data_IF_475394936998
#
_entry.id   IF_475394936998
#
_cell.length_a   1.000
_cell.length_b   1.000
_cell.length_c   1.000
_cell.angle_alpha   90.00
_cell.angle_beta   90.00
_cell.angle_gamma   90.00
#
_symmetry.space_group_name_H-M   'P 1'
#
loop_
_entity.id
_entity.type
_entity.pdbx_description
1 polymer ?
#
# COMPACT_ATOMS: atom_id res chain seq x y z
N UNK A 1 14.14 -0.17 11.98
CA UNK A 1 13.47 0.49 10.70
C UNK A 1 12.14 0.32 11.13
N UNK A 2 11.00 0.61 10.38
CA UNK A 2 9.47 0.63 10.17
C UNK A 2 8.54 0.50 9.69
N UNK A 3 7.64 -0.37 10.44
CA UNK A 3 6.40 -0.81 9.48
C UNK A 3 5.35 0.10 10.10
N UNK A 4 4.81 0.53 8.33
CA UNK A 4 3.79 1.08 8.49
C UNK A 4 2.40 0.36 8.02
N UNK A 5 1.27 0.81 8.82
CA UNK A 5 0.07 0.24 8.26
C UNK A 5 -1.26 1.66 8.64
N UNK A 6 -1.96 1.47 7.62
CA UNK A 6 -2.98 2.52 7.66
C UNK A 6 -4.61 1.81 7.67
N UNK A 7 -5.37 2.17 8.45
CA UNK A 7 -6.60 1.79 9.24
C UNK A 7 -7.64 3.25 9.37
N UNK A 8 -8.92 3.45 8.90
CA UNK A 8 -9.49 4.31 9.60
C UNK A 8 -9.69 5.50 8.85
N UNK A 9 -9.51 5.20 7.28
CA UNK A 9 -9.37 6.04 6.47
C UNK A 9 -11.24 6.27 6.18
N UNK A 10 -11.68 5.53 5.99
CA UNK A 10 -12.91 5.45 5.47
C UNK A 10 -14.41 6.40 5.76
N UNK A 11 -14.23 6.10 7.47
CA UNK A 11 -15.44 7.01 7.61
C UNK A 11 -16.71 6.38 7.92
N UNK A 12 -16.29 5.26 7.55
CA UNK A 12 -17.55 4.65 7.72
C UNK A 12 -18.19 3.76 9.31
N UNK A 13 -17.40 4.16 10.46
CA UNK A 13 -17.77 3.89 11.60
C UNK A 13 -17.42 1.89 11.85
N UNK A 14 -16.74 1.54 11.16
CA UNK A 14 -16.19 -0.34 10.81
C UNK A 14 -15.04 0.20 12.12
N UNK A 15 -14.74 -0.24 13.37
CA UNK A 15 -13.29 -0.98 13.55
C UNK A 15 -12.52 -1.66 13.03
N UNK A 16 -11.69 -1.73 13.36
CA UNK A 16 -10.42 -2.59 13.03
C UNK A 16 -10.57 -3.73 13.49
N UNK A 17 -11.00 -4.24 14.72
CA UNK A 17 -11.37 -5.01 15.49
C UNK A 17 -13.06 -5.81 15.15
N UNK A 18 -13.61 -5.44 14.17
CA UNK A 18 -14.98 -5.69 13.76
C UNK A 18 -14.08 -6.48 12.80
N UNK A 19 -13.24 -6.93 11.74
CA UNK A 19 -12.88 -7.57 10.83
C UNK A 19 -11.58 -8.12 11.39
N UNK A 20 -11.86 -9.83 11.24
CA UNK A 20 -11.22 -10.50 11.95
C UNK A 20 -9.96 -10.87 11.21
N UNK A 21 -9.79 -10.99 10.14
CA UNK A 21 -8.78 -11.02 9.43
C UNK A 21 -7.71 -9.97 8.91
N UNK A 22 -7.97 -8.72 9.28
CA UNK A 22 -7.22 -7.80 9.81
C UNK A 22 -6.85 -7.39 11.47
N UNK A 23 -7.74 -7.92 11.53
CA UNK A 23 -7.68 -7.92 13.70
C UNK A 23 -6.10 -9.30 13.46
N UNK A 24 -6.48 -10.00 13.25
CA UNK A 24 -5.09 -10.97 12.91
C UNK A 24 -4.04 -10.71 12.35
N UNK A 25 -4.09 -9.67 11.11
CA UNK A 25 -2.62 -9.90 10.62
C UNK A 25 -2.16 -8.52 11.29
N UNK A 26 -2.87 -7.43 11.93
CA UNK A 26 -2.27 -6.33 12.55
C UNK A 26 -1.26 -7.08 13.80
N UNK A 27 -2.41 -7.97 14.42
CA UNK A 27 -1.84 -8.27 15.83
C UNK A 27 -0.27 -9.14 15.61
N UNK A 28 -0.11 -10.12 14.23
CA UNK A 28 0.91 -10.49 13.45
C UNK A 28 2.24 -10.03 13.19
N UNK A 29 1.40 -8.54 12.37
CA UNK A 29 2.68 -7.29 12.68
C UNK A 29 3.33 -6.93 13.33
N UNK A 30 2.21 -6.45 14.52
CA UNK A 30 2.73 -6.22 15.77
C UNK A 30 4.11 -7.25 16.87
N UNK A 31 3.49 -8.00 16.64
CA UNK A 31 4.10 -9.19 17.05
C UNK A 31 5.75 -9.35 16.52
N UNK A 32 5.50 -9.52 15.02
CA UNK A 32 6.43 -9.60 14.38
C UNK A 32 7.78 -8.16 14.68
N UNK A 33 7.01 -7.27 15.06
CA UNK A 33 7.95 -5.89 14.82
C UNK A 33 8.20 -5.83 16.20
N UNK A 34 8.06 -6.21 17.13
CA UNK A 34 8.62 -6.83 18.88
C UNK A 34 9.89 -7.70 18.41
N UNK A 35 9.79 -8.79 18.12
CA UNK A 35 10.71 -9.97 17.87
C UNK A 35 11.09 -9.61 17.24
N UNK A 36 11.47 -8.65 15.81
CA UNK A 36 12.64 -8.36 14.96
C UNK A 36 13.01 -6.57 15.47
N UNK A 37 12.80 -6.38 16.27
CA UNK A 37 13.53 -4.77 16.35
C UNK A 37 12.75 -3.88 15.60
N UNK A 38 11.81 -4.50 15.15
CA UNK A 38 11.20 -2.93 14.30
C UNK A 38 10.37 -2.01 15.20
N UNK A 39 10.17 -0.65 14.56
CA UNK A 39 8.87 -0.22 15.22
C UNK A 39 7.64 -0.29 14.37
N UNK A 40 6.45 -0.12 14.96
CA UNK A 40 5.06 -0.16 14.81
C UNK A 40 4.48 0.77 14.32
N UNK A 41 3.59 1.35 13.12
CA UNK A 41 3.06 2.51 13.43
C UNK A 41 2.06 2.45 12.74
N UNK A 42 0.30 2.44 13.20
CA UNK A 42 -0.65 2.29 12.79
C UNK A 42 -0.73 3.99 12.00
N UNK A 43 -1.15 4.58 11.28
CA UNK A 43 -1.87 5.41 10.86
C UNK A 43 -3.39 5.04 10.93
N UNK A 44 -4.01 6.14 10.92
CA UNK A 44 -5.48 7.03 11.07
C UNK A 44 -5.65 8.21 10.19
N UNK A 45 -7.03 8.38 9.84
CA UNK A 45 -7.34 9.54 9.03
C UNK A 45 -6.99 11.32 9.78
N UNK A 46 -7.41 11.82 10.42
CA UNK A 46 -6.31 12.49 11.51
C UNK A 46 -4.84 12.87 10.89
N UNK A 47 -4.63 11.56 11.61
CA UNK A 47 -2.38 11.41 11.02
C UNK A 47 -2.34 11.51 9.88
N UNK A 48 -2.84 10.79 8.97
CA UNK A 48 -3.18 11.04 7.71
C UNK A 48 -2.77 12.43 7.33
N UNK A 49 -3.98 13.35 7.51
CA UNK A 49 -4.27 14.99 7.15
C UNK A 49 -3.43 15.55 8.09
N UNK A 50 -2.63 15.14 8.93
CA UNK A 50 -1.54 16.45 9.82
C UNK A 50 -0.24 15.86 8.96
N UNK A 51 0.03 14.90 8.58
CA UNK A 51 1.41 14.85 7.76
C UNK A 51 1.38 15.18 6.19
N UNK A 52 -0.31 15.25 5.52
CA UNK A 52 -0.64 15.76 4.33
C UNK A 52 -0.31 17.59 4.44
N UNK A 53 -0.63 18.10 5.61
CA UNK A 53 -1.12 19.37 5.76
C UNK A 53 0.46 20.38 6.14
N UNK A 54 1.21 19.25 6.63
CA UNK A 54 2.25 19.49 7.41
C UNK A 54 3.77 19.47 6.48
N UNK A 55 3.69 18.65 5.66
CA UNK A 55 4.44 18.22 4.68
C UNK A 55 4.39 17.70 3.14
N UNK A 56 3.48 18.13 2.60
CA UNK A 56 2.31 18.10 1.63
C UNK A 56 1.52 18.73 1.24
N UNK A 57 1.40 20.23 1.44
CA UNK A 57 0.40 21.32 1.28
C UNK A 57 -0.14 21.39 -0.32
N UNK A 58 0.56 20.90 -1.18
CA UNK A 58 0.30 21.30 -2.43
C UNK A 58 -0.12 19.82 -3.07
N UNK A 59 -0.44 18.90 -2.17
CA UNK A 59 -1.56 17.74 -2.44
C UNK A 59 -2.63 17.77 -2.08
N UNK A 60 -3.05 19.38 -0.76
CA UNK A 60 -4.85 19.15 -0.44
C UNK A 60 -5.70 19.06 -1.40
N UNK A 61 -5.59 20.09 -2.07
CA UNK A 61 -6.52 19.88 -3.22
C UNK A 61 -7.15 18.42 -4.13
N UNK A 62 -5.94 17.98 -4.71
CA UNK A 62 -5.68 16.50 -4.66
C UNK A 62 -6.80 15.59 -3.60
N UNK A 63 -5.96 15.77 -2.90
CA UNK A 63 -6.57 14.95 -1.35
C UNK A 63 -8.20 15.06 -1.53
N UNK A 64 -8.76 16.37 -1.12
CA UNK A 64 -9.80 16.29 -1.37
C UNK A 64 -11.00 15.79 -2.77
N UNK A 65 -10.61 16.17 -4.14
CA UNK A 65 -10.95 15.84 -4.78
C UNK A 65 -11.03 14.15 -5.05
N UNK A 66 -10.51 13.25 -4.39
CA UNK A 66 -10.47 11.53 -4.23
C UNK A 66 -11.71 11.64 -4.27
N UNK A 67 -12.28 10.53 -5.88
CA UNK A 67 -13.84 10.53 -5.10
C UNK A 67 -13.99 9.17 -4.28
N UNK A 68 -13.24 8.39 -4.45
CA UNK A 68 -13.18 6.96 -3.41
C UNK A 68 -12.35 7.11 -2.47
N UNK A 69 -12.66 6.83 -0.94
CA UNK A 69 -11.71 7.20 0.18
C UNK A 69 -10.56 6.24 0.21
N UNK A 70 -10.72 5.15 -0.78
CA UNK A 70 -9.19 3.88 -1.00
C UNK A 70 -8.35 4.55 -1.83
N UNK A 71 -8.78 5.61 -2.78
CA UNK A 71 -7.82 6.38 -3.64
C UNK A 71 -6.94 7.64 -2.58
N UNK A 72 -7.48 7.64 -1.49
CA UNK A 72 -6.94 8.22 -0.22
C UNK A 72 -5.95 7.26 0.69
N UNK A 73 -6.53 5.83 0.65
CA UNK A 73 -5.60 5.17 1.23
C UNK A 73 -4.31 4.96 0.62
N UNK A 74 -4.48 4.63 -1.34
CA UNK A 74 -3.34 4.19 -1.80
C UNK A 74 -2.47 5.25 -1.79
N UNK A 75 -3.03 6.79 -1.79
CA UNK A 75 -2.11 7.80 -2.63
C UNK A 75 -0.96 7.90 -0.83
N UNK A 76 -1.81 8.42 0.42
CA UNK A 76 -0.85 8.83 1.75
C UNK A 76 -0.08 7.22 2.01
N UNK A 77 -0.10 6.32 1.68
CA UNK A 77 0.76 5.58 1.46
C UNK A 77 2.32 5.70 1.30
N UNK A 78 2.27 6.32 -0.13
CA UNK A 78 3.34 6.86 -1.25
C UNK A 78 4.04 8.28 0.23
N UNK A 79 3.46 8.96 0.25
CA UNK A 79 3.55 10.50 1.38
C UNK A 79 4.50 9.87 2.45
N UNK A 80 3.92 8.56 3.35
CA UNK A 80 4.36 7.88 4.00
C UNK A 80 5.58 7.51 4.07
N UNK A 81 5.86 6.83 3.20
CA UNK A 81 7.29 5.93 2.86
C UNK A 81 8.19 7.11 2.62
N UNK A 82 8.31 7.89 1.97
CA UNK A 82 8.84 9.45 1.41
C UNK A 82 9.24 9.69 2.21
N UNK A 83 7.88 10.38 3.43
CA UNK A 83 8.32 11.45 4.53
C UNK A 83 9.19 10.43 5.73
N UNK A 84 8.92 9.09 5.89
CA UNK A 84 9.38 8.20 6.93
C UNK A 84 10.18 7.19 6.36
N UNK A 85 10.32 6.93 5.58
CA UNK A 85 10.98 5.57 4.92
C UNK A 85 10.10 3.95 5.72
N UNK A 86 11.05 3.24 5.49
CA UNK A 86 10.77 1.90 5.99
C UNK A 86 9.65 0.87 4.74
N UNK A 87 8.71 0.19 5.72
CA UNK A 87 7.93 -0.57 5.27
C UNK A 87 6.67 -0.18 5.64
N UNK A 88 5.70 -0.10 4.32
CA UNK A 88 4.07 0.26 4.11
C UNK A 88 3.38 -1.52 3.80
N UNK A 89 2.73 -2.18 4.87
CA UNK A 89 1.90 -3.40 4.70
C UNK A 89 0.49 -3.34 4.93
N UNK A 90 -0.66 -3.71 3.91
CA UNK A 90 -2.13 -3.21 3.94
C UNK A 90 -2.46 -4.25 5.45
N UNK A 91 -3.41 -3.90 5.67
CA UNK A 91 -4.20 -4.40 7.06
C UNK A 91 -4.46 -6.04 6.85
N UNK A 92 -4.56 -6.63 5.73
CA UNK A 92 -4.79 -8.43 5.47
C UNK A 92 -3.54 -8.85 5.08
N UNK A 93 -2.30 -8.20 5.40
CA UNK A 93 -0.77 -8.76 5.00
C UNK A 93 0.13 -8.54 6.28
N UNK A 94 0.76 -9.61 6.57
CA UNK A 94 1.83 -9.62 7.39
C UNK A 94 3.41 -10.18 7.49
N UNK A 95 4.25 -9.52 7.55
CA UNK A 95 5.53 -10.62 7.61
C UNK A 95 5.85 -11.63 8.34
N UNK A 96 6.06 -12.39 7.18
CA UNK A 96 6.49 -14.29 7.62
C UNK A 96 8.32 -14.36 8.17
N UNK A 97 8.92 -13.62 7.35
CA UNK A 97 10.61 -14.01 7.24
C UNK A 97 11.00 -12.10 7.55
N UNK A 98 12.56 -12.58 8.36
CA UNK A 98 12.85 -11.38 8.73
C UNK A 98 13.45 -10.40 7.07
N UNK A 99 13.23 -9.37 7.23
CA UNK A 99 13.20 -8.27 6.35
C UNK A 99 14.66 -7.30 6.24
N UNK A 100 15.48 -7.81 7.38
CA UNK A 100 16.74 -7.34 7.55
C UNK A 100 17.60 -7.87 6.26
N UNK A 101 17.39 -8.50 5.37
CA UNK A 101 17.91 -9.06 4.21
C UNK A 101 17.60 -8.03 3.10
N UNK A 102 16.46 -7.83 3.48
CA UNK A 102 16.20 -6.50 2.14
C UNK A 102 16.53 -5.48 2.38
N UNK A 103 17.03 -4.85 3.54
CA UNK A 103 17.51 -3.74 3.86
C UNK A 103 18.62 -2.86 3.28
N UNK A 104 18.72 -3.19 2.38
CA UNK A 104 19.92 -2.92 1.24
C UNK A 104 19.37 -2.14 0.20
N UNK A 105 18.01 -2.72 -0.05
CA UNK A 105 17.46 -2.03 -1.47
C UNK A 105 17.02 -0.73 -0.69
N UNK A 106 16.97 0.31 -2.20
CA UNK A 106 16.69 1.95 -1.79
C UNK A 106 14.84 1.91 -1.78
N UNK A 107 14.19 1.05 -2.89
CA UNK A 107 13.06 0.58 -2.62
C UNK A 107 12.53 -0.55 -2.95
N UNK A 108 11.35 -1.52 -2.28
CA UNK A 108 11.09 -2.85 -2.91
C UNK A 108 9.79 -2.03 -3.55
N UNK A 109 8.91 -3.19 -4.37
CA UNK A 109 7.51 -3.16 -4.63
C UNK A 109 7.61 -4.81 -4.94
N UNK A 110 6.52 -5.48 -4.05
CA UNK A 110 6.33 -6.77 -4.17
C UNK A 110 5.39 -7.17 -5.46
N UNK A 111 4.97 -8.04 -5.91
CA UNK A 111 4.65 -8.42 -7.28
C UNK A 111 3.57 -9.20 -7.10
N UNK A 112 2.57 -10.11 -7.71
CA UNK A 112 2.12 -11.25 -8.07
C UNK A 112 2.84 -12.52 -8.42
N UNK A 113 3.13 -13.76 -8.30
CA UNK A 113 4.05 -14.23 -8.89
C UNK A 113 3.90 -14.94 -9.90
N UNK A 114 3.05 -15.09 -10.79
CA UNK A 114 2.53 -15.46 -11.62
C UNK A 114 2.19 -14.39 -13.23
N UNK A 115 2.62 -13.07 -12.71
CA UNK A 115 2.24 -12.10 -13.54
C UNK A 115 3.92 -11.58 -14.73
N UNK A 116 3.92 -12.75 -15.06
CA UNK A 116 4.71 -12.76 -16.44
C UNK A 116 5.30 -10.97 -16.87
N UNK A 117 4.48 -9.96 -16.29
CA UNK A 117 4.64 -8.82 -16.48
C UNK A 117 4.98 -7.58 -15.14
N UNK A 118 5.29 -8.55 -14.30
CA UNK A 118 5.92 -8.20 -13.39
C UNK A 118 5.43 -6.89 -12.64
N UNK A 119 4.24 -6.85 -12.41
CA UNK A 119 3.27 -5.52 -11.96
C UNK A 119 3.93 -5.29 -10.55
N UNK A 120 4.35 -4.07 -10.29
CA UNK A 120 4.34 -3.73 -8.97
C UNK A 120 2.72 -3.41 -8.10
N UNK A 121 2.89 -3.99 -7.43
CA UNK A 121 1.84 -4.40 -6.29
C UNK A 121 1.43 -3.58 -5.24
N UNK A 122 0.75 -2.63 -4.41
CA UNK A 122 0.96 -1.70 -3.60
C UNK A 122 0.61 -2.08 -2.06
N UNK A 123 -0.10 -3.01 -1.96
CA UNK A 123 -0.09 -3.73 -0.48
C UNK A 123 0.74 -3.94 0.11
N UNK A 124 2.51 -4.08 -0.39
CA UNK A 124 3.77 -4.22 -0.04
C UNK A 124 4.65 -3.54 -0.35
N UNK A 125 5.49 -2.49 0.18
CA UNK A 125 6.21 -1.50 -0.45
C UNK A 125 7.24 -1.69 0.90
N UNK A 126 8.64 -0.77 0.03
CA UNK A 126 9.72 -0.12 1.29
C UNK A 126 10.76 0.53 0.26
N UNK A 127 10.44 1.97 1.22
CA UNK A 127 11.43 2.74 0.58
C UNK A 127 12.77 3.35 1.75
N UNK A 128 13.46 4.00 0.89
CA UNK A 128 14.68 4.67 2.16
C UNK A 128 13.69 6.12 2.12
N UNK A 129 14.13 6.73 3.70
CA UNK A 129 13.15 8.28 3.28
C UNK A 129 13.80 9.13 2.03
N UNK A 130 13.21 10.13 2.25
CA UNK A 130 13.04 10.58 0.93
C UNK A 130 13.72 9.89 -0.80
N UNK A 131 13.08 8.88 -0.72
CA UNK A 131 13.18 8.33 -1.74
C UNK A 131 12.42 9.41 -3.17
N UNK A 132 12.86 9.92 -4.31
CA UNK A 132 12.58 10.76 -5.02
C UNK A 132 11.68 9.77 -6.12
N UNK A 133 11.89 8.55 -6.26
CA UNK A 133 10.74 7.97 -6.96
C UNK A 133 9.52 8.49 -6.36
N UNK A 134 9.37 8.15 -5.38
CA UNK A 134 7.79 8.34 -4.57
C UNK A 134 7.32 10.00 -4.74
N UNK A 135 8.10 10.75 -5.22
CA UNK A 135 7.74 12.05 -5.38
C UNK A 135 6.98 11.51 -6.85
N UNK A 136 7.94 11.08 -7.61
CA UNK A 136 7.67 10.77 -9.01
C UNK A 136 5.97 10.15 -9.51
N UNK A 137 5.37 8.81 -8.15
CA UNK A 137 4.61 8.43 -8.06
C UNK A 137 3.43 9.50 -7.42
N UNK A 138 3.47 10.18 -6.60
CA UNK A 138 2.40 11.23 -6.19
C UNK A 138 2.18 12.28 -7.25
N UNK A 139 2.94 12.28 -8.33
CA UNK A 139 2.94 13.47 -9.25
C UNK A 139 1.83 12.77 -10.17
N UNK A 140 2.50 11.33 -10.84
CA UNK A 140 1.45 10.48 -11.68
C UNK A 140 0.42 10.47 -11.29
N UNK A 141 -0.06 10.26 -9.66
CA UNK A 141 -1.35 10.09 -9.45
C UNK A 141 -2.07 11.13 -9.53
N UNK A 142 -1.79 12.21 -9.56
CA UNK A 142 -2.49 13.80 -9.55
C UNK A 142 -2.41 13.98 -10.70
N UNK A 143 -1.85 13.63 -12.12
CA UNK A 143 -1.46 13.87 -13.27
C UNK A 143 -2.85 12.94 -13.74
N UNK A 144 -3.28 11.21 -13.28
CA UNK A 144 -4.18 10.70 -13.43
C UNK A 144 -5.60 11.18 -13.22
N UNK A 145 -5.21 11.40 -11.64
CA UNK A 145 -6.81 11.81 -11.06
C UNK A 145 -7.38 13.23 -12.18
N UNK A 146 -6.84 13.91 -12.08
CA UNK A 146 -7.47 15.00 -13.35
C UNK A 146 -7.55 14.52 -14.48
N UNK A 147 -6.69 13.51 -15.22
CA UNK A 147 -7.19 13.06 -16.85
C UNK A 147 -8.28 12.52 -16.65
N UNK A 148 -8.41 11.40 -15.78
CA UNK A 148 -9.49 10.22 -15.47
C UNK A 148 -10.49 10.00 -15.09
N UNK A 149 -10.54 10.81 -13.59
CA UNK A 149 -11.75 11.13 -12.30
C UNK A 149 -13.08 11.61 -13.38
N UNK A 150 -13.06 12.58 -14.45
CA UNK A 150 -14.11 12.82 -14.92
C UNK A 150 -14.57 12.33 -15.86
N UNK A 151 -13.99 10.81 -16.15
CA UNK A 151 -14.60 10.02 -17.31
C UNK A 151 -15.81 9.40 -16.92
N UNK A 152 -16.82 8.88 -17.39
CA UNK A 152 -17.88 8.32 -16.92
C UNK A 152 -17.88 6.96 -17.64
N UNK A 153 -17.17 6.24 -17.85
CA UNK A 153 -16.22 5.00 -17.80
C UNK A 153 -15.87 4.23 -17.13
N UNK A 154 -15.42 5.21 -15.81
CA UNK A 154 -15.06 4.44 -14.12
C UNK A 154 -16.23 4.04 -13.90
N UNK A 155 -17.71 4.48 -14.07
CA UNK A 155 -18.76 4.70 -13.02
C UNK A 155 -18.84 3.46 -13.18
N UNK A 156 -19.18 2.58 -13.70
CA UNK A 156 -19.76 0.97 -13.90
C UNK A 156 -18.77 0.13 -12.94
N UNK A 157 -17.33 0.33 -12.41
CA UNK A 157 -16.40 -0.27 -11.86
C UNK A 157 -15.84 0.70 -10.79
N UNK A 158 -15.68 0.87 -9.86
CA UNK A 158 -14.98 1.98 -9.00
C UNK A 158 -13.30 1.79 -9.16
N UNK A 159 -13.22 0.45 -8.36
CA UNK A 159 -11.63 -0.71 -8.82
C UNK A 159 -11.04 -0.44 -10.26
N UNK A 160 -11.68 0.06 -11.55
CA UNK A 160 -10.86 0.44 -12.29
C UNK A 160 -10.23 1.73 -12.36
N UNK A 161 -10.94 2.79 -11.79
CA UNK A 161 -10.36 3.89 -11.37
C UNK A 161 -9.40 4.09 -10.71
N UNK A 162 -9.68 3.48 -9.62
CA UNK A 162 -8.56 3.26 -8.13
C UNK A 162 -7.16 2.94 -8.77
N UNK A 163 -7.30 1.71 -9.68
CA UNK A 163 -6.28 1.05 -10.24
C UNK A 163 -5.21 2.19 -11.42
N UNK A 164 -6.13 2.41 -11.77
CA UNK A 164 -5.27 3.40 -13.22
C UNK A 164 -5.25 4.47 -12.02
N UNK A 165 -5.56 5.19 -11.22
CA UNK A 165 -5.24 6.59 -10.98
C UNK A 165 -4.22 6.66 -9.50
N UNK A 166 -4.93 5.68 -8.45
CA UNK A 166 -3.60 5.26 -7.36
C UNK A 166 -3.02 3.74 -7.05
N UNK A 167 -3.84 3.22 -7.61
CA UNK A 167 -3.08 2.07 -7.44
C UNK A 167 -2.37 1.37 -8.32
N UNK A 168 -2.34 -0.13 -7.86
CA UNK A 168 -0.93 -0.75 -8.98
C UNK A 168 -0.60 -0.65 -10.60
N UNK A 169 -1.63 -0.47 -11.14
CA UNK A 169 -1.82 -0.33 -12.45
C UNK A 169 -1.17 1.26 -13.04
N UNK A 170 -1.48 1.97 -11.79
CA UNK A 170 -0.56 3.17 -12.04
C UNK A 170 0.70 3.09 -11.85
N UNK A 171 1.44 3.09 -10.97
CA UNK A 171 2.91 2.02 -10.57
C UNK A 171 3.45 1.69 -11.43
N UNK A 172 2.75 0.48 -12.31
CA UNK A 172 3.51 0.38 -13.49
C UNK A 172 4.20 1.25 -14.54
N UNK A 173 3.99 2.28 -14.69
CA UNK A 173 4.55 3.50 -15.28
C UNK A 173 5.60 4.03 -14.88
N UNK A 174 5.95 4.09 -13.64
CA UNK A 174 6.64 4.98 -12.97
C UNK A 174 7.93 3.79 -11.95
N UNK A 175 7.22 2.81 -11.77
CA UNK A 175 8.03 1.79 -10.55
C UNK A 175 9.41 1.30 -11.76
N UNK A 176 10.18 1.44 -11.33
CA UNK A 176 11.88 0.96 -12.65
C UNK A 176 11.05 -1.32 -12.43
N UNK A 177 11.32 -1.62 -13.40
CA UNK A 177 11.25 -3.19 -13.21
C UNK A 177 12.41 -3.63 -11.74
N UNK A 178 13.54 -3.25 -12.44
CA UNK A 178 14.81 -3.54 -10.84
C UNK A 178 14.18 -3.63 -9.36
N UNK A 179 13.13 -2.65 -9.26
CA UNK A 179 12.78 -2.82 -7.91
C UNK A 179 11.36 -3.04 -7.67
N UNK A 180 10.98 -4.05 -8.51
CA UNK A 180 10.07 -5.44 -8.34
C UNK A 180 10.30 -6.52 -7.74
N UNK A 181 10.23 -7.00 -6.71
CA UNK A 181 10.64 -8.45 -5.87
C UNK A 181 9.09 -9.49 -5.92
N UNK A 182 9.20 -10.86 -5.84
CA UNK A 182 8.48 -11.77 -5.91
C UNK A 182 8.56 -11.87 -4.30
N UNK A 183 7.72 -11.54 -3.49
CA UNK A 183 7.81 -11.37 -1.87
C UNK A 183 6.75 -11.95 -1.59
N UNK A 184 5.52 -12.50 -2.11
CA UNK A 184 4.38 -12.64 -1.59
C UNK A 184 3.79 -14.04 -1.79
N UNK A 185 3.56 -14.73 -0.73
CA UNK A 185 2.53 -15.96 -0.41
C UNK A 185 1.07 -15.31 0.07
N UNK A 186 -0.08 -15.48 -1.55
CA UNK A 186 -1.76 -15.09 -1.25
C UNK A 186 -2.18 -16.33 -0.76
N UNK A 187 -2.86 -16.06 0.30
CA UNK A 187 -3.85 -17.10 0.67
C UNK A 187 -5.15 -16.23 0.59
N UNK A 188 -5.94 -17.21 -0.34
CA UNK A 188 -7.51 -17.08 -0.38
C UNK A 188 -8.50 -18.05 0.14
N UNK A 189 -9.33 -17.53 1.15
CA UNK A 189 -9.78 -18.78 1.97
C UNK A 189 -10.70 -19.46 1.04
N UNK A 190 -11.44 -18.85 -0.17
CA UNK A 190 -12.69 -19.30 -0.88
C UNK A 190 -11.76 -19.97 -2.07
N UNK A 191 -10.52 -19.78 -2.34
CA UNK A 191 -9.92 -20.41 -3.87
C UNK A 191 -8.39 -20.91 -3.67
N UNK A 192 -8.37 -21.35 -2.41
CA UNK A 192 -7.32 -22.12 -2.00
C UNK A 192 -5.54 -20.45 -1.91
N UNK A 193 -4.82 -21.46 -1.42
CA UNK A 193 -3.57 -21.00 -1.91
C UNK A 193 -2.83 -20.99 -2.91
N UNK A 194 -2.60 -19.41 -3.06
CA UNK A 194 -1.49 -19.35 -4.39
C UNK A 194 -0.13 -18.60 -3.43
N UNK A 195 0.51 -19.90 -4.07
CA UNK A 195 2.18 -19.68 -3.86
C UNK A 195 2.64 -18.78 -4.53
N UNK A 196 3.21 -17.41 -4.50
CA UNK A 196 3.53 -16.59 -5.21
C UNK A 196 5.14 -16.39 -5.67
N UNK A 197 6.06 -16.68 -4.38
CA UNK A 197 7.19 -17.04 -4.16
C UNK A 197 7.87 -18.16 -3.88
N UNK A 198 8.96 -18.88 -4.63
CA UNK A 198 9.69 -19.41 -3.78
C UNK A 198 10.20 -19.62 -2.23
N UNK A 199 10.31 -18.36 -1.88
CA UNK A 199 10.79 -17.84 -0.51
C UNK A 199 10.20 -16.44 -0.37
N UNK A 200 8.58 -16.56 0.23
CA UNK A 200 7.82 -15.34 0.42
C UNK A 200 8.28 -14.87 1.72
N UNK A 201 8.39 -13.90 1.34
CA UNK A 201 8.73 -12.56 2.89
C UNK A 201 7.22 -12.43 3.87
N UNK A 202 6.11 -12.07 3.12
CA UNK A 202 4.86 -11.93 3.62
C UNK A 202 3.88 -12.67 3.01
N UNK A 203 2.78 -12.89 3.97
CA UNK A 203 1.44 -13.38 4.06
C UNK A 203 0.38 -12.67 3.61
N UNK A 204 -0.37 -12.54 2.34
CA UNK A 204 -1.71 -11.75 2.37
C UNK A 204 -3.10 -12.93 2.39
N UNK A 205 -3.87 -12.36 3.05
CA UNK A 205 -4.92 -12.78 3.24
C UNK A 205 -5.90 -12.58 1.88
N UNK A 206 -5.76 -11.66 1.36
CA UNK A 206 -6.43 -11.33 0.02
C UNK A 206 -8.11 -10.87 0.49
N UNK A 207 -8.27 -9.94 1.87
CA UNK A 207 -9.10 -9.89 2.01
C UNK A 207 -9.94 -8.43 1.27
N UNK A 208 -10.37 -8.56 0.14
CA UNK A 208 -10.90 -7.18 -0.53
C UNK A 208 -11.84 -6.58 0.28
N UNK A 209 -11.56 -5.58 1.00
CA UNK A 209 -12.92 -4.97 1.58
C UNK A 209 -13.70 -4.06 1.27
N UNK A 210 -13.17 -3.64 -0.13
CA UNK A 210 -13.25 -1.84 -0.43
C UNK A 210 -14.04 -1.70 -1.57
N UNK A 211 -14.16 -3.10 -1.77
CA UNK A 211 -15.59 -3.65 -3.48
C UNK A 211 -16.74 -2.77 -3.08
#
# INVERSE_FOLDING_TARGET
MIIHQIYGIFDDGIKLNDIPVFRKNVNLTKEYCKEHGYTYKMWNLRMCEELLCDKYPEYICLWQEFRYPIQKADFIRYLILHQCGGWYVDCDVHPIQDLSSLSHYKEVFTTWSNDVHRKPYNAVMMSQRNNPLFIEIMKECQKRVIEKQSIKQYDTWKGRLVFQTTGHNMLRNVVPKESIHELMLIHNEKKGIYVTSNNPYFYDSNASFWY
#
